data_IF_386974795696
#
_entry.id   IF_386974795696
#
_cell.length_a   1.000
_cell.length_b   1.000
_cell.length_c   1.000
_cell.angle_alpha   90.00
_cell.angle_beta   90.00
_cell.angle_gamma   90.00
#
_symmetry.space_group_name_H-M   'P 1'
#
loop_
_entity.id
_entity.type
_entity.pdbx_description
1 polymer ?
#
# COMPACT_ATOMS: atom_id res chain seq x y z
N UNK A 1 -19.41 -20.23 38.99
CA UNK A 1 -20.01 -19.93 38.24
C UNK A 1 -19.77 -20.55 36.85
N UNK A 2 -21.24 -20.93 35.79
CA UNK A 2 -20.66 -21.55 34.26
C UNK A 2 -19.74 -20.28 33.25
N UNK A 3 -18.45 -21.13 32.70
CA UNK A 3 -17.66 -20.52 32.03
C UNK A 3 -18.47 -19.74 31.02
N UNK A 4 -18.61 -18.09 31.02
CA UNK A 4 -19.11 -17.04 29.89
C UNK A 4 -18.48 -17.54 28.84
N UNK A 5 -19.33 -17.85 27.51
CA UNK A 5 -19.46 -18.65 26.10
C UNK A 5 -18.66 -17.56 25.61
N UNK A 6 -17.89 -17.95 24.53
CA UNK A 6 -17.19 -16.66 23.35
C UNK A 6 -18.30 -16.27 22.85
N UNK A 7 -19.56 -17.23 22.81
CA UNK A 7 -20.79 -16.51 21.76
C UNK A 7 -21.58 -15.25 21.91
N UNK A 8 -21.06 -14.63 23.10
CA UNK A 8 -22.04 -13.70 23.18
C UNK A 8 -21.31 -12.34 23.40
N UNK A 9 -19.98 -12.49 22.72
CA UNK A 9 -19.43 -11.28 23.20
C UNK A 9 -19.62 -10.57 21.48
N UNK A 10 -19.42 -9.18 20.88
CA UNK A 10 -19.29 -9.23 19.96
C UNK A 10 -17.93 -8.79 19.00
N UNK A 11 -17.95 -9.03 17.94
CA UNK A 11 -16.59 -9.38 17.16
C UNK A 11 -15.54 -8.56 17.46
N UNK A 12 -15.55 -7.17 18.07
CA UNK A 12 -14.18 -6.18 18.54
C UNK A 12 -13.99 -7.02 20.05
N UNK A 13 -14.90 -7.55 20.59
CA UNK A 13 -14.64 -8.05 22.11
C UNK A 13 -14.08 -9.39 21.96
N UNK A 14 -14.42 -10.18 21.17
CA UNK A 14 -13.81 -11.32 20.70
C UNK A 14 -12.56 -11.74 20.21
N UNK A 15 -12.27 -10.56 19.44
CA UNK A 15 -10.72 -9.94 18.85
C UNK A 15 -9.54 -9.64 19.87
N UNK A 16 -10.91 -8.52 20.52
CA UNK A 16 -9.66 -8.37 21.82
C UNK A 16 -9.02 -9.07 23.02
N UNK A 17 -9.72 -9.88 23.02
CA UNK A 17 -10.02 -10.69 24.23
C UNK A 17 -9.09 -12.09 23.71
N UNK A 18 -8.75 -11.95 22.56
CA UNK A 18 -8.01 -13.32 21.82
C UNK A 18 -6.47 -12.95 21.78
N UNK A 19 -5.94 -11.27 21.41
CA UNK A 19 -5.17 -11.01 21.65
C UNK A 19 -4.95 -10.92 23.13
N UNK A 20 -5.56 -10.31 23.72
CA UNK A 20 -5.14 -10.54 25.02
C UNK A 20 -4.69 -11.66 25.56
N UNK A 21 -5.00 -12.79 25.72
CA UNK A 21 -4.81 -14.13 25.91
C UNK A 21 -3.78 -14.51 25.04
N UNK A 22 -2.99 -14.20 23.97
CA UNK A 22 -2.46 -14.80 23.22
C UNK A 22 -0.81 -13.29 23.85
N UNK A 23 -0.90 -12.33 24.28
CA UNK A 23 -0.14 -11.68 24.77
C UNK A 23 1.23 -12.45 25.61
N UNK A 24 0.03 -13.02 26.13
CA UNK A 24 0.46 -13.87 27.97
C UNK A 24 1.14 -15.72 27.32
N UNK A 25 0.41 -15.97 26.67
CA UNK A 25 1.31 -17.17 26.10
C UNK A 25 2.86 -17.27 24.49
N UNK A 26 1.96 -16.51 23.80
CA UNK A 26 2.73 -16.37 22.39
C UNK A 26 2.80 -15.51 21.94
N UNK A 27 3.66 -14.82 21.50
CA UNK A 27 3.76 -13.53 20.80
C UNK A 27 3.11 -13.55 19.49
N UNK A 28 1.58 -12.95 19.06
CA UNK A 28 1.21 -13.03 18.30
C UNK A 28 1.99 -12.09 16.71
N UNK A 29 1.76 -12.51 15.51
CA UNK A 29 2.48 -12.25 14.63
C UNK A 29 2.02 -10.84 14.60
N UNK A 30 3.20 -9.96 14.34
CA UNK A 30 3.08 -8.68 14.48
C UNK A 30 2.07 -8.03 13.10
N UNK A 31 1.62 -9.14 11.67
CA UNK A 31 1.39 -8.92 10.43
C UNK A 31 0.10 -9.27 10.95
N UNK A 32 -0.24 -10.33 11.43
CA UNK A 32 -1.47 -10.98 12.22
C UNK A 32 -2.48 -9.90 13.26
N UNK A 33 -1.79 -9.32 14.25
CA UNK A 33 -2.03 -8.06 14.88
C UNK A 33 -2.59 -7.15 13.95
N UNK A 34 -1.85 -6.64 13.39
CA UNK A 34 -2.28 -5.44 12.27
C UNK A 34 -3.50 -5.53 11.74
N UNK A 35 -3.69 -6.99 10.83
CA UNK A 35 -5.11 -7.07 10.31
C UNK A 35 -6.31 -7.52 11.07
N UNK A 36 -6.11 -7.94 12.61
CA UNK A 36 -6.85 -8.13 13.42
C UNK A 36 -7.57 -6.57 14.16
N UNK A 37 -6.65 -5.83 14.24
CA UNK A 37 -6.71 -3.92 14.00
C UNK A 37 -7.31 -3.82 13.14
N UNK A 38 -7.69 -3.70 11.92
CA UNK A 38 -7.86 -3.08 10.87
C UNK A 38 -9.67 -3.48 11.52
N UNK A 39 -10.06 -4.39 11.69
CA UNK A 39 -11.37 -5.17 11.58
C UNK A 39 -11.65 -4.25 12.95
N UNK A 40 -11.43 -3.96 14.21
CA UNK A 40 -11.63 -3.36 15.27
C UNK A 40 -11.61 -1.83 14.93
N UNK A 41 -10.82 -1.48 14.16
CA UNK A 41 -10.44 0.01 14.07
C UNK A 41 -11.63 0.76 12.72
N UNK A 42 -12.49 -0.44 12.10
CA UNK A 42 -12.71 -0.18 10.53
C UNK A 42 -14.18 1.15 10.86
N UNK A 43 -14.88 0.71 12.57
CA UNK A 43 -16.13 2.03 12.40
C UNK A 43 -15.68 2.87 13.62
N UNK A 44 -14.55 2.94 13.81
CA UNK A 44 -13.64 3.62 15.25
C UNK A 44 -14.80 5.20 14.95
N UNK A 45 -14.97 5.81 16.17
CA UNK A 45 -15.51 7.00 16.28
C UNK A 45 -14.52 7.83 15.72
N UNK A 46 -12.83 7.84 15.99
CA UNK A 46 -11.88 8.62 15.89
C UNK A 46 -11.20 8.05 14.35
N UNK A 47 -11.36 9.21 13.50
CA UNK A 47 -11.22 9.27 11.84
C UNK A 47 -9.82 9.05 11.34
N UNK A 48 -8.91 9.10 12.29
CA UNK A 48 -7.25 9.03 12.17
C UNK A 48 -7.44 7.52 11.96
N UNK A 49 -8.01 6.76 12.96
CA UNK A 49 -8.15 5.05 13.24
C UNK A 49 -8.63 4.31 12.24
N UNK A 50 -10.10 4.75 11.71
CA UNK A 50 -10.78 4.13 10.24
C UNK A 50 -9.80 4.80 9.86
N UNK A 51 -8.85 5.47 8.96
CA UNK A 51 -8.07 5.47 7.98
C UNK A 51 -6.69 4.61 7.80
N UNK A 52 -6.77 4.22 9.56
CA UNK A 52 -5.34 2.97 9.51
C UNK A 52 -6.11 1.81 8.97
N UNK A 53 -7.60 1.64 9.82
CA UNK A 53 -7.85 0.24 9.37
C UNK A 53 -8.22 0.25 7.65
N UNK A 54 -8.59 0.89 7.17
CA UNK A 54 -8.65 1.47 5.67
C UNK A 54 -7.35 0.75 5.13
N UNK A 55 -6.26 1.59 5.65
CA UNK A 55 -4.98 0.94 4.85
C UNK A 55 -4.44 -0.55 5.32
N UNK A 56 -4.64 -0.51 6.12
CA UNK A 56 -5.04 -2.28 6.80
C UNK A 56 -5.04 -3.37 5.98
N UNK A 57 -6.64 -2.75 4.95
CA UNK A 57 -7.34 -3.53 4.40
C UNK A 57 -7.07 -3.48 3.17
N UNK A 58 -6.50 -2.39 2.48
CA UNK A 58 -6.06 -2.77 1.16
C UNK A 58 -4.73 -3.14 1.16
N UNK A 59 -3.62 -3.42 2.17
CA UNK A 59 -2.47 -4.13 2.29
C UNK A 59 -2.93 -5.33 2.36
N UNK A 60 -3.74 -6.17 3.02
CA UNK A 60 -4.59 -7.67 2.91
C UNK A 60 -4.83 -7.66 2.05
N UNK A 61 -5.44 -7.42 1.13
CA UNK A 61 -6.23 -7.38 -0.05
C UNK A 61 -5.46 -7.67 -1.27
N UNK A 62 -4.33 -6.32 -1.11
CA UNK A 62 -3.05 -6.60 -2.16
C UNK A 62 -2.54 -8.26 -2.08
N UNK A 63 -2.36 -8.83 -0.83
CA UNK A 63 -1.62 -10.16 -0.57
C UNK A 63 -2.81 -11.17 -0.85
N UNK A 64 -3.72 -11.09 -0.56
CA UNK A 64 -4.87 -11.86 -0.88
C UNK A 64 -6.01 -12.18 -1.64
N UNK A 65 -6.35 -11.31 -2.68
CA UNK A 65 -6.57 -11.04 -3.54
C UNK A 65 -6.53 -11.63 -4.83
N UNK A 66 -7.45 -12.99 -5.68
CA UNK A 66 -6.32 -13.71 -6.32
C UNK A 66 -5.81 -13.06 -7.81
N UNK A 67 -7.00 -11.28 -7.96
CA UNK A 67 -6.45 -10.39 -8.93
C UNK A 67 -5.39 -10.04 -8.57
N UNK A 68 -5.23 -9.78 -7.50
CA UNK A 68 -3.88 -8.56 -7.29
C UNK A 68 -2.94 -9.28 -7.82
N UNK A 69 -1.96 -8.36 -7.94
CA UNK A 69 -0.56 -8.42 -8.65
C UNK A 69 0.39 -8.86 -7.47
N UNK A 70 0.41 -8.52 -6.04
CA UNK A 70 0.85 -8.79 -5.20
C UNK A 70 0.48 -9.85 -4.26
N UNK A 71 -0.27 -10.84 -4.75
CA UNK A 71 -0.97 -12.15 -4.44
C UNK A 71 -0.12 -12.97 -4.46
N UNK A 72 0.51 -13.50 -3.20
CA UNK A 72 1.55 -14.43 -2.76
C UNK A 72 2.63 -13.62 -2.58
N UNK A 73 3.18 -12.59 -2.64
CA UNK A 73 4.29 -11.58 -2.37
C UNK A 73 4.14 -10.95 -0.98
N UNK A 74 3.08 -11.04 -0.52
CA UNK A 74 3.18 -10.15 0.95
C UNK A 74 2.85 -11.27 2.06
N UNK A 75 3.54 -10.73 3.02
CA UNK A 75 3.89 -12.13 4.17
C UNK A 75 2.43 -11.46 4.96
N UNK A 76 1.46 -12.15 4.94
CA UNK A 76 0.45 -12.23 5.89
C UNK A 76 0.11 -12.92 6.53
N UNK A 77 -0.44 -12.84 8.24
CA UNK A 77 -0.71 -13.95 9.52
C UNK A 77 0.45 -14.70 9.18
N UNK A 78 0.80 -15.96 9.38
CA UNK A 78 1.71 -17.17 9.73
C UNK A 78 2.56 -17.32 8.61
N UNK A 79 2.32 -16.87 7.79
CA UNK A 79 3.04 -16.98 5.89
C UNK A 79 4.53 -16.77 6.42
N UNK A 80 5.60 -17.82 6.28
CA UNK A 80 6.37 -17.41 6.05
C UNK A 80 7.22 -16.50 4.92
N UNK A 81 8.34 -15.72 4.95
CA UNK A 81 8.96 -14.57 4.27
C UNK A 81 10.21 -15.75 3.63
N UNK A 82 9.69 -15.66 1.73
CA UNK A 82 10.56 -16.06 1.14
C UNK A 82 11.11 -15.34 0.54
N UNK A 83 11.95 -15.26 -0.46
CA UNK A 83 12.51 -14.39 -1.95
C UNK A 83 11.44 -13.72 -2.28
N UNK A 84 10.54 -14.44 -2.57
CA UNK A 84 9.27 -13.95 -3.73
C UNK A 84 8.50 -13.60 -2.98
N UNK A 85 8.06 -13.81 -1.74
CA UNK A 85 7.62 -13.36 -0.17
C UNK A 85 8.45 -12.38 0.35
N UNK A 86 8.09 -11.45 0.16
CA UNK A 86 9.26 -10.56 1.22
C UNK A 86 8.69 -8.71 1.47
N UNK A 87 7.18 -8.73 0.80
CA UNK A 87 6.88 -7.65 0.95
C UNK A 87 5.94 -7.38 2.27
N UNK A 88 6.28 -6.70 3.40
CA UNK A 88 5.36 -6.96 4.45
C UNK A 88 3.85 -5.95 4.45
N UNK A 89 2.98 -6.32 5.48
CA UNK A 89 1.77 -5.29 5.26
C UNK A 89 2.15 -4.11 6.11
N UNK A 90 2.96 -4.12 6.90
CA UNK A 90 3.33 -2.84 7.36
C UNK A 90 4.29 -1.74 6.42
N UNK A 91 5.06 -2.23 5.34
CA UNK A 91 5.49 -1.47 4.31
C UNK A 91 4.57 -0.76 3.63
N UNK A 92 3.46 -1.96 3.09
CA UNK A 92 2.51 -1.32 2.42
C UNK A 92 1.38 0.13 3.42
N UNK A 93 1.40 -0.21 4.18
CA UNK A 93 0.38 0.39 5.07
C UNK A 93 1.25 1.68 5.41
N UNK A 94 2.62 1.50 5.08
CA UNK A 94 3.50 2.90 5.73
C UNK A 94 3.65 3.38 4.58
N UNK A 95 3.74 3.29 3.19
CA UNK A 95 3.22 3.99 1.98
C UNK A 95 2.15 4.58 2.03
N UNK A 96 0.89 3.78 2.02
CA UNK A 96 -0.28 5.07 1.80
C UNK A 96 -0.39 6.01 2.71
N UNK A 97 0.09 5.78 4.51
CA UNK A 97 -0.16 6.66 5.26
C UNK A 97 0.94 7.88 4.74
N UNK A 98 2.03 7.49 3.94
CA UNK A 98 2.59 8.79 3.51
C UNK A 98 1.87 9.46 2.02
N UNK A 99 1.26 8.87 1.25
CA UNK A 99 0.37 9.53 0.51
C UNK A 99 -0.72 10.15 0.78
N UNK A 100 -1.44 10.88 -0.25
CA UNK A 100 -2.81 12.11 0.02
C UNK A 100 -3.84 10.77 -0.95
N UNK A 101 -3.76 9.66 -0.81
CA UNK A 101 -5.26 8.80 -1.09
C UNK A 101 -6.28 8.84 -0.27
N UNK A 102 -5.76 8.94 0.60
CA UNK A 102 -7.19 9.39 2.00
C UNK A 102 -6.82 10.47 2.84
N UNK A 103 -7.99 10.79 3.41
CA UNK A 103 -8.41 11.98 4.67
C UNK A 103 -6.96 11.95 5.62
N UNK A 104 -6.66 12.80 5.67
CA UNK A 104 -5.31 13.16 7.12
C UNK A 104 -6.34 13.54 8.43
N UNK A 105 -6.88 13.03 9.31
CA UNK A 105 -7.05 13.88 10.49
C UNK A 105 -6.13 14.44 11.81
N UNK A 106 -6.47 15.12 11.99
CA UNK A 106 -6.09 15.58 13.55
C UNK A 106 -6.56 15.26 14.47
N UNK A 107 -6.16 16.04 15.95
CA UNK A 107 -7.12 15.81 17.01
C UNK A 107 -8.08 16.29 16.84
N UNK A 108 -9.61 15.41 17.95
CA UNK A 108 -11.01 15.77 17.70
C UNK A 108 -11.59 16.21 16.02
N UNK A 109 -10.80 14.92 15.40
CA UNK A 109 -11.36 14.59 14.02
C UNK A 109 -11.44 15.50 12.94
N UNK A 110 -10.31 16.46 13.34
CA UNK A 110 -10.56 17.77 12.47
C UNK A 110 -9.66 17.60 11.00
N UNK A 111 -10.09 17.29 10.26
CA UNK A 111 -9.49 17.36 9.08
C UNK A 111 -8.44 18.26 8.44
N UNK A 112 -6.87 17.49 8.16
CA UNK A 112 -6.13 18.49 8.11
C UNK A 112 -6.02 18.66 6.76
N UNK A 113 -5.75 17.49 5.87
CA UNK A 113 -5.32 17.08 4.44
C UNK A 113 -6.25 16.25 3.87
N UNK A 114 -7.56 16.82 2.46
CA UNK A 114 -7.87 15.91 1.79
C UNK A 114 -7.63 14.81 1.05
N UNK A 115 -8.22 13.48 1.13
CA UNK A 115 -7.62 12.57 0.05
C UNK A 115 -8.40 12.54 -1.50
N UNK A 116 -7.59 12.47 -1.96
CA UNK A 116 -7.91 12.27 -3.83
C UNK A 116 -8.76 11.10 -3.73
N UNK A 117 -9.18 10.47 -3.05
CA UNK A 117 -10.01 9.20 -3.34
C UNK A 117 -10.88 8.96 -2.16
N UNK A 118 -10.89 10.32 -1.25
CA UNK A 118 -11.89 9.39 0.03
C UNK A 118 -13.48 9.85 0.11
N UNK A 119 -13.98 9.37 0.12
CA UNK A 119 -14.93 9.48 -0.15
C UNK A 119 -15.94 9.26 1.34
N UNK A 120 -15.32 9.51 2.51
CA UNK A 120 -15.91 9.92 3.91
C UNK A 120 -16.34 8.53 4.69
N UNK A 121 -15.69 7.55 3.85
CA UNK A 121 -16.93 6.06 4.63
C UNK A 121 -15.50 4.78 4.07
N UNK A 122 -15.41 4.23 5.08
CA UNK A 122 -14.11 3.08 4.71
C UNK A 122 -14.45 2.47 3.76
N UNK A 123 -15.80 1.67 3.30
CA UNK A 123 -16.58 0.77 2.69
C UNK A 123 -16.16 1.26 1.00
N UNK A 124 -17.11 2.61 0.59
CA UNK A 124 -17.28 3.05 -0.30
C UNK A 124 -15.81 3.70 -0.66
N UNK A 125 -14.59 4.36 -0.18
CA UNK A 125 -13.67 4.85 -0.24
C UNK A 125 -12.14 3.24 -0.52
N UNK A 126 -12.68 2.34 0.23
CA UNK A 126 -11.71 0.58 -0.19
C UNK A 126 -12.49 0.92 -1.63
N UNK A 127 -13.34 0.75 -2.33
CA UNK A 127 -14.66 -0.01 -3.35
C UNK A 127 -14.26 0.99 -4.66
N UNK A 128 -13.31 2.60 -4.42
CA UNK A 128 -13.29 2.81 -5.10
C UNK A 128 -11.88 2.64 -5.43
N UNK A 129 -10.75 3.16 -4.81
CA UNK A 129 -9.39 3.37 -4.64
C UNK A 129 -8.85 1.46 -4.46
N UNK A 130 -9.08 0.58 -4.41
CA UNK A 130 -8.75 -0.93 -4.66
C UNK A 130 -8.69 -1.11 -6.15
N UNK A 131 -9.48 -1.08 -6.52
CA UNK A 131 -9.58 -1.01 -7.99
C UNK A 131 -8.24 -0.85 -8.78
N UNK A 132 -8.44 0.70 -8.63
CA UNK A 132 -7.05 1.64 -8.95
C UNK A 132 -5.84 1.96 -8.62
N UNK A 133 -5.58 1.09 -7.35
CA UNK A 133 -4.45 0.43 -7.23
C UNK A 133 -3.47 -0.43 -7.77
N UNK A 134 -5.03 -1.52 -7.65
CA UNK A 134 -4.39 -2.89 -8.17
C UNK A 134 -4.19 -2.89 -9.72
N UNK A 135 -4.89 -1.77 -10.53
CA UNK A 135 -4.87 -1.89 -12.10
C UNK A 135 -3.54 -0.93 -12.20
N UNK A 136 -2.84 -0.34 -11.25
CA UNK A 136 -1.41 0.62 -11.42
C UNK A 136 -0.62 -0.40 -11.03
N UNK A 137 -0.65 -1.33 -10.10
CA UNK A 137 0.52 -2.95 -9.91
C UNK A 137 0.35 -3.25 -10.96
N UNK A 138 -1.07 -3.76 -11.57
CA UNK A 138 -0.73 -4.82 -12.82
C UNK A 138 -0.05 -4.37 -14.01
N UNK A 139 0.49 -3.04 -14.72
CA UNK A 139 0.45 -2.17 -15.29
C UNK A 139 1.82 -2.26 -14.91
N UNK A 140 2.15 -2.34 -13.57
CA UNK A 140 4.17 -2.45 -13.76
C UNK A 140 4.78 -3.75 -13.52
N UNK A 141 3.63 -5.05 -13.46
CA UNK A 141 3.37 -6.08 -13.08
C UNK A 141 4.04 -6.78 -14.75
N UNK A 142 3.27 -6.65 -15.53
CA UNK A 142 3.13 -6.45 -17.03
C UNK A 142 4.51 -5.71 -17.70
N UNK A 143 4.41 -4.54 -17.43
CA UNK A 143 5.63 -4.07 -18.18
C UNK A 143 7.02 -4.32 -17.74
N UNK A 144 7.09 -5.14 -16.54
CA UNK A 144 8.64 -5.37 -15.62
C UNK A 144 8.64 -6.57 -15.22
N UNK A 145 8.25 -7.63 -16.00
CA UNK A 145 7.74 -8.86 -15.81
C UNK A 145 9.21 -9.75 -15.08
N UNK A 146 9.68 -9.62 -15.77
CA UNK A 146 11.05 -10.35 -15.05
C UNK A 146 11.61 -9.88 -13.46
N UNK A 147 11.32 -7.95 -13.43
CA UNK A 147 12.01 -7.50 -12.48
C UNK A 147 10.84 -7.90 -11.25
N UNK A 148 9.56 -8.05 -11.75
CA UNK A 148 8.49 -8.33 -10.77
C UNK A 148 8.79 -9.94 -10.34
N UNK A 149 9.06 -10.78 -11.24
CA UNK A 149 9.40 -12.02 -10.59
C UNK A 149 10.21 -12.37 -9.88
N UNK A 150 11.59 -11.66 -9.55
CA UNK A 150 12.57 -11.94 -8.88
C UNK A 150 12.62 -11.63 -7.60
N UNK A 151 11.40 -10.62 -6.75
CA UNK A 151 11.24 -10.36 -5.51
C UNK A 151 12.50 -10.17 -5.37
N UNK A 152 13.10 -10.65 -4.14
CA UNK A 152 14.41 -9.97 -3.23
C UNK A 152 15.81 -11.29 -3.74
N UNK A 153 15.90 -12.01 -4.96
CA UNK A 153 16.72 -12.53 -5.40
C UNK A 153 16.60 -11.87 -6.75
N UNK A 154 18.31 -12.77 -7.24
CA UNK A 154 18.80 -12.32 -8.62
C UNK A 154 19.25 -10.64 -8.97
N UNK A 155 19.82 -9.84 -7.67
CA UNK A 155 19.97 -8.65 -7.17
C UNK A 155 18.18 -7.61 -8.19
N UNK A 156 17.53 -8.87 -7.99
CA UNK A 156 15.63 -8.15 -8.19
C UNK A 156 15.50 -6.86 -6.95
N UNK A 157 14.69 -6.58 -7.60
CA UNK A 157 15.06 -4.56 -6.58
C UNK A 157 13.15 -4.33 -6.29
N UNK A 158 12.47 -4.88 -7.36
CA UNK A 158 11.19 -4.37 -7.62
C UNK A 158 10.32 -4.50 -6.43
N UNK A 159 9.83 -5.83 -6.36
CA UNK A 159 8.94 -6.43 -5.22
C UNK A 159 9.55 -6.89 -4.31
N UNK A 160 10.13 -5.90 -3.43
CA UNK A 160 10.59 -5.83 -2.19
C UNK A 160 10.10 -4.23 -1.72
N UNK A 161 10.07 -4.10 -0.11
CA UNK A 161 9.33 -3.28 0.71
C UNK A 161 9.78 -2.12 0.36
N UNK A 162 11.35 -1.78 0.12
CA UNK A 162 11.69 -0.55 0.22
C UNK A 162 11.03 0.23 -1.25
N UNK A 163 11.37 -0.38 -2.89
CA UNK A 163 10.88 -0.04 -4.06
C UNK A 163 9.23 -0.55 -3.83
N UNK A 164 8.53 -1.27 -3.78
CA UNK A 164 6.94 -1.21 -3.90
C UNK A 164 6.58 0.05 -2.89
N UNK A 165 7.05 0.10 -1.16
CA UNK A 165 6.43 1.93 -1.35
C UNK A 165 6.95 2.93 -2.10
N UNK A 166 8.25 2.72 -2.48
CA UNK A 166 8.69 3.82 -3.55
C UNK A 166 7.61 3.99 -4.72
N UNK A 167 6.79 2.89 -5.40
CA UNK A 167 6.14 2.80 -6.38
C UNK A 167 4.69 3.37 -6.04
N UNK A 168 4.22 3.04 -4.84
CA UNK A 168 2.97 3.41 -4.22
C UNK A 168 2.83 5.06 -3.93
N UNK A 169 4.16 5.59 -3.31
CA UNK A 169 4.61 7.16 -3.28
C UNK A 169 4.71 7.59 -4.60
N UNK A 170 5.07 7.06 -5.59
CA UNK A 170 5.10 8.19 -7.07
C UNK A 170 3.50 7.66 -7.61
N UNK A 171 3.37 6.80 -7.49
CA UNK A 171 1.76 6.62 -8.17
C UNK A 171 1.01 7.65 -7.59
N UNK A 172 0.80 8.12 -6.11
CA UNK A 172 0.09 8.81 -5.58
C UNK A 172 0.89 10.80 -6.02
N UNK A 173 2.13 10.65 -6.37
CA UNK A 173 2.33 12.13 -6.63
C UNK A 173 1.99 12.23 -7.88
N UNK A 174 1.89 11.30 -9.28
CA UNK A 174 1.64 11.48 -10.71
C UNK A 174 -0.28 11.80 -10.14
N UNK A 175 -0.69 10.97 -9.24
CA UNK A 175 -2.60 11.48 -9.25
C UNK A 175 -2.45 12.88 -8.44
N UNK A 176 -1.51 13.06 -7.97
CA UNK A 176 -1.48 14.57 -7.44
C UNK A 176 -1.49 15.61 -7.86
N UNK A 177 -0.70 15.54 -8.75
CA UNK A 177 -0.22 16.13 -9.82
C UNK A 177 -1.33 16.52 -10.87
N UNK A 178 -2.37 15.55 -11.42
CA UNK A 178 -3.26 15.41 -12.88
C UNK A 178 -4.41 15.99 -11.60
N UNK A 179 -4.40 15.90 -10.48
CA UNK A 179 -5.78 16.58 -9.53
C UNK A 179 -5.13 18.09 -9.52
N UNK A 180 -4.39 18.26 -9.28
CA UNK A 180 -4.21 19.46 -9.02
C UNK A 180 -4.22 20.22 -10.47
N UNK A 181 -4.08 19.90 -11.43
CA UNK A 181 -4.30 20.11 -13.34
C UNK A 181 -5.60 20.38 -13.27
N UNK A 182 -6.64 19.73 -12.51
CA UNK A 182 -7.49 19.42 -13.13
C UNK A 182 -7.69 18.03 -13.79
N UNK A 183 -6.99 17.58 -14.31
CA UNK A 183 -6.79 17.06 -15.91
C UNK A 183 -7.87 15.45 -14.88
N UNK A 184 -7.81 14.98 -14.03
CA UNK A 184 -8.29 14.10 -13.46
C UNK A 184 -9.39 13.71 -11.96
N UNK A 185 -10.23 13.20 -11.95
CA UNK A 185 -11.37 13.42 -10.86
C UNK A 185 -11.77 12.29 -10.50
N UNK A 186 -10.95 11.44 -9.55
CA UNK A 186 -10.78 10.01 -9.01
C UNK A 186 -11.80 9.61 -8.38
N UNK A 187 -13.07 10.61 -7.46
CA UNK A 187 -13.89 10.23 -7.00
C UNK A 187 -15.43 10.26 -7.65
N UNK A 188 -15.29 10.96 -8.96
CA UNK A 188 -16.74 10.64 -9.84
C UNK A 188 -16.13 10.61 -11.32
N UNK A 189 -14.80 10.20 -11.67
CA UNK A 189 -14.82 10.19 -12.82
C UNK A 189 -14.37 8.21 -13.18
N UNK A 190 -15.08 7.76 -14.22
CA UNK A 190 -14.58 6.07 -14.25
C UNK A 190 -13.30 6.24 -14.35
N UNK A 191 -12.58 4.56 -13.82
CA UNK A 191 -11.32 4.20 -13.54
C UNK A 191 -10.57 4.25 -15.35
N UNK A 192 -11.34 3.65 -16.31
CA UNK A 192 -10.70 3.64 -17.32
C UNK A 192 -10.18 5.16 -18.17
N UNK A 193 -11.41 5.75 -17.81
CA UNK A 193 -11.18 7.19 -18.37
C UNK A 193 -10.08 7.90 -18.01
N UNK A 194 -9.60 7.65 -16.97
CA UNK A 194 -8.44 8.47 -16.36
C UNK A 194 -7.03 7.96 -16.24
N UNK A 195 -7.35 6.43 -16.75
CA UNK A 195 -6.09 5.56 -16.18
C UNK A 195 -5.29 5.56 -17.65
N UNK A 196 -5.33 5.87 -18.54
CA UNK A 196 -4.33 6.38 -19.68
C UNK A 196 -3.61 7.35 -19.03
N UNK A 197 -3.73 8.28 -18.75
CA UNK A 197 -3.01 9.62 -17.96
C UNK A 197 -2.38 8.94 -17.25
N UNK A 198 -2.60 8.65 -16.11
CA UNK A 198 -1.86 7.41 -15.52
C UNK A 198 -1.00 7.02 -15.88
N UNK A 199 -1.60 5.71 -16.45
CA UNK A 199 -0.28 4.95 -17.99
C UNK A 199 1.47 6.04 -18.42
N UNK A 200 0.54 6.96 -18.97
CA UNK A 200 1.32 7.68 -19.80
C UNK A 200 2.45 8.43 -18.93
N UNK A 201 2.47 8.77 -17.51
CA UNK A 201 3.13 9.42 -16.58
C UNK A 201 4.25 8.03 -15.92
N UNK A 202 3.65 6.87 -15.81
CA UNK A 202 3.93 5.89 -15.27
C UNK A 202 5.56 5.13 -15.74
N UNK A 203 5.19 5.77 -17.47
CA UNK A 203 5.96 4.96 -18.70
C UNK A 203 7.38 4.99 -18.25
N UNK A 204 7.91 5.98 -17.79
CA UNK A 204 9.11 6.59 -17.90
C UNK A 204 9.91 5.79 -16.59
N UNK A 205 8.70 5.50 -15.59
CA UNK A 205 9.29 4.45 -14.44
C UNK A 205 9.37 3.02 -14.62
N UNK A 206 8.51 2.85 -15.57
CA UNK A 206 8.83 1.20 -16.37
C UNK A 206 9.86 1.14 -17.29
N UNK A 207 9.92 2.47 -17.77
CA UNK A 207 11.54 2.32 -18.86
C UNK A 207 12.49 2.25 -17.64
N UNK A 208 12.64 2.86 -17.03
CA UNK A 208 13.85 3.02 -16.26
C UNK A 208 13.97 1.64 -15.28
N UNK A 209 12.77 1.20 -14.61
CA UNK A 209 13.22 -0.12 -13.94
C UNK A 209 13.64 -1.24 -14.84
N UNK A 210 13.22 -1.57 -16.22
CA UNK A 210 13.53 -2.19 -17.27
C UNK A 210 15.12 -2.57 -17.88
N UNK A 211 15.29 -0.70 -17.79
CA UNK A 211 16.89 -0.23 -18.44
C UNK A 211 18.01 -0.21 -17.06
N UNK A 212 17.87 -0.50 -15.69
CA UNK A 212 19.03 -0.49 -14.85
C UNK A 212 19.67 -1.26 -14.76
N UNK A 213 21.18 -0.47 -14.68
CA UNK A 213 21.90 -1.26 -15.43
C UNK A 213 22.67 -1.66 -13.44
N UNK A 214 23.60 -2.43 -13.97
CA UNK A 214 24.16 -2.93 -12.31
C UNK A 214 24.92 -1.90 -11.68
N UNK A 215 25.39 -0.93 -12.04
CA UNK A 215 25.57 -0.15 -10.89
C UNK A 215 24.41 0.87 -10.36
N UNK A 216 23.37 1.30 -11.23
CA UNK A 216 22.19 1.87 -10.40
C UNK A 216 21.29 0.46 -9.32
N UNK A 217 21.82 -1.04 -9.52
CA UNK A 217 21.21 -1.85 -9.04
C UNK A 217 22.15 -1.90 -7.84
N UNK A 218 23.01 -1.39 -7.48
CA UNK A 218 23.97 -1.91 -6.65
C UNK A 218 23.83 -0.21 -5.62
N UNK A 219 23.46 0.97 -6.21
CA UNK A 219 23.30 1.94 -5.38
C UNK A 219 22.38 2.10 -4.64
N UNK A 220 21.07 1.61 -5.83
CA UNK A 220 19.53 1.57 -4.66
C UNK A 220 19.60 0.28 -3.45
N UNK A 221 20.16 -0.73 -3.65
CA UNK A 221 20.13 -1.92 -3.07
C UNK A 221 20.95 -1.43 -1.55
N UNK A 222 22.09 -1.04 -2.32
CA UNK A 222 23.21 -1.11 -0.73
C UNK A 222 22.77 -0.27 0.04
N UNK A 223 21.77 0.93 -0.30
CA UNK A 223 21.04 1.78 1.33
C UNK A 223 20.39 0.84 1.95
N UNK A 224 20.24 1.01 3.32
CA UNK A 224 19.56 0.08 4.09
C UNK A 224 19.29 1.59 5.20
N UNK A 225 18.21 1.09 6.54
CA UNK A 225 17.79 2.07 7.10
C UNK A 225 17.47 3.49 6.77
N UNK A 226 16.76 4.09 8.31
CA UNK A 226 15.21 4.85 7.40
C UNK A 226 15.58 5.93 6.57
N UNK A 227 14.75 6.01 5.56
CA UNK A 227 15.21 6.49 4.34
C UNK A 227 15.21 5.87 3.06
N UNK A 228 15.67 4.66 3.45
CA UNK A 228 15.64 3.50 1.83
C UNK A 228 14.98 3.83 1.17
N UNK A 229 13.34 3.56 1.06
CA UNK A 229 12.25 4.15 0.46
C UNK A 229 12.32 5.25 0.03
N UNK A 230 12.70 6.22 0.66
CA UNK A 230 12.85 7.54 -0.35
C UNK A 230 13.95 7.49 -0.94
N UNK A 231 14.96 7.35 -0.95
CA UNK A 231 15.87 6.64 -2.03
C UNK A 231 15.35 6.47 -3.57
N UNK A 232 14.50 5.36 -3.12
CA UNK A 232 13.65 4.50 -4.21
C UNK A 232 12.90 5.69 -4.92
N UNK A 233 12.26 6.40 -4.41
CA UNK A 233 11.26 6.96 -4.39
C UNK A 233 11.79 8.38 -5.01
N UNK A 234 12.98 9.10 -4.71
CA UNK A 234 12.86 9.97 -5.60
C UNK A 234 14.14 9.48 -6.48
N UNK A 235 14.52 8.27 -7.13
CA UNK A 235 15.27 8.03 -8.04
C UNK A 235 13.97 7.37 -9.11
N UNK A 236 12.89 7.31 -8.92
CA UNK A 236 11.10 7.10 -9.53
C UNK A 236 11.10 8.32 -9.88
N UNK A 237 10.84 9.12 -9.11
CA UNK A 237 10.20 10.45 -9.97
C UNK A 237 11.29 10.88 -9.98
N UNK A 238 12.62 11.22 -10.14
CA UNK A 238 13.42 11.74 -11.38
C UNK A 238 13.54 11.27 -12.32
N UNK A 239 13.14 9.58 -12.29
CA UNK A 239 12.75 8.51 -14.02
C UNK A 239 11.76 9.73 -14.77
N UNK A 240 10.96 10.31 -14.10
CA UNK A 240 9.47 10.38 -14.45
C UNK A 240 9.68 12.00 -15.10
N UNK A 241 10.19 13.10 -14.18
CA UNK A 241 10.48 14.15 -14.36
C UNK A 241 11.48 13.97 -15.65
N UNK A 242 12.61 13.34 -15.59
CA UNK A 242 13.11 13.83 -16.97
C UNK A 242 12.32 13.41 -18.72
N UNK A 243 11.64 12.75 -17.99
CA UNK A 243 10.83 12.59 -19.56
C UNK A 243 9.57 12.68 -19.88
N UNK A 244 9.03 13.50 -18.48
CA UNK A 244 7.79 14.16 -18.38
C UNK A 244 7.96 15.82 -17.80
N UNK A 245 8.61 17.09 -18.21
CA UNK A 245 8.90 18.14 -17.65
C UNK A 245 7.69 18.65 -16.78
N UNK A 246 6.35 18.71 -16.87
CA UNK A 246 5.46 18.92 -16.70
C UNK A 246 4.82 18.03 -15.27
N UNK A 247 5.57 17.39 -15.06
CA UNK A 247 5.84 16.40 -13.73
C UNK A 247 5.61 16.95 -12.31
#
# INVERSE_FOLDING_TARGET
GPPTSFVDLERSEQIKLFMDINENQKAVPKSLRVTLNADMLWESPDFSEQRQALRSKIAQMLGEESTSPLNSRIVIGENESTPTRCITVEAIQSALKKCRFFDSYGKKNVLQKEGTFDCKDNQETCDLFYPFIEKCLLYIRETCLNEWDKGDQDSGMLTMNRSIQAVIRVIDDVVNMLVEKGMIQPKTQALDDMFGLIQYYLKPLTDYINNLNAEQRKDLRGYFGGGADTRFWRAYQKAIADMRPDF
#
